data_IF_345892943162
#
_entry.id   IF_345892943162
#
_cell.length_a   1.000
_cell.length_b   1.000
_cell.length_c   1.000
_cell.angle_alpha   90.00
_cell.angle_beta   90.00
_cell.angle_gamma   90.00
#
_symmetry.space_group_name_H-M   'P 1'
#
loop_
_entity.id
_entity.type
_entity.pdbx_description
1 polymer ?
#
# COMPACT_ATOMS: atom_id res chain seq x y z
N UNK A 1 7.61 -9.31 26.37
CA UNK A 1 6.59 -8.30 25.56
C UNK A 1 5.10 -8.98 25.36
N UNK A 2 4.48 -9.13 25.75
CA UNK A 2 2.88 -10.11 25.09
C UNK A 2 2.58 -9.43 24.46
N UNK A 3 2.53 -10.32 23.06
CA UNK A 3 2.21 -9.38 21.95
C UNK A 3 0.36 -9.41 22.00
N UNK A 4 -0.05 -8.19 21.83
CA UNK A 4 -1.66 -7.50 21.60
C UNK A 4 -2.11 -8.86 20.83
N UNK A 5 -2.57 -9.80 21.58
CA UNK A 5 -3.63 -11.69 20.88
C UNK A 5 -4.35 -11.68 20.28
N UNK A 6 -5.15 -9.90 20.24
CA UNK A 6 -6.34 -9.77 19.64
C UNK A 6 -7.84 -10.57 20.62
N UNK A 7 -6.99 -10.71 21.69
CA UNK A 7 -8.55 -10.81 22.49
C UNK A 7 -8.82 -9.55 22.97
N UNK A 8 -9.35 -9.31 22.10
CA UNK A 8 -9.99 -7.79 22.38
C UNK A 8 -11.04 -7.30 23.27
N UNK A 9 -11.98 -8.50 23.36
CA UNK A 9 -12.76 -9.01 24.81
C UNK A 9 -12.51 -8.42 25.64
N UNK A 10 -11.46 -8.49 26.22
CA UNK A 10 -11.34 -7.89 27.56
C UNK A 10 -10.08 -7.03 27.88
N UNK A 11 -10.40 -5.62 26.37
CA UNK A 11 -10.04 -4.67 26.45
C UNK A 11 -10.51 -3.83 26.96
N UNK A 12 -9.67 -2.40 28.17
CA UNK A 12 -10.50 -1.77 28.44
C UNK A 12 -10.22 -0.31 27.41
N UNK A 13 -10.19 -0.93 26.50
CA UNK A 13 -10.65 0.14 25.03
C UNK A 13 -11.54 0.57 24.75
N UNK A 14 -12.06 1.78 24.65
CA UNK A 14 -13.17 2.42 24.73
C UNK A 14 -13.46 1.93 22.76
N UNK A 15 -15.06 2.26 22.07
CA UNK A 15 -15.37 1.34 20.80
C UNK A 15 -14.48 1.84 19.75
N UNK A 16 -14.75 3.21 19.67
CA UNK A 16 -13.64 3.77 18.91
C UNK A 16 -12.20 3.71 18.46
N UNK A 17 -11.29 3.01 19.38
CA UNK A 17 -10.36 2.72 19.71
C UNK A 17 -10.17 1.08 19.09
N UNK A 18 -11.03 0.58 19.50
CA UNK A 18 -11.35 -1.01 18.99
C UNK A 18 -12.03 -1.14 17.81
N UNK A 19 -12.38 0.25 17.35
CA UNK A 19 -13.11 -0.20 15.38
C UNK A 19 -11.39 0.12 14.91
N UNK A 20 -10.95 1.16 15.14
CA UNK A 20 -9.71 1.80 14.37
C UNK A 20 -8.67 0.74 14.47
N UNK A 21 -8.62 0.01 15.51
CA UNK A 21 -7.45 -1.50 15.30
C UNK A 21 -8.24 -2.44 14.50
N UNK A 22 -8.82 -3.12 14.80
CA UNK A 22 -9.77 -3.73 14.07
C UNK A 22 -9.30 -3.44 11.70
N UNK A 23 -9.75 -2.21 12.08
CA UNK A 23 -10.31 -1.74 10.82
C UNK A 23 -8.25 -1.73 9.93
N UNK A 24 -7.31 -1.24 10.86
CA UNK A 24 -5.90 -1.26 10.63
C UNK A 24 -5.62 -2.59 10.80
N UNK A 25 -5.92 -3.89 11.60
CA UNK A 25 -5.86 -4.98 11.37
C UNK A 25 -6.13 -5.53 9.91
N UNK A 26 -7.14 -5.37 9.78
CA UNK A 26 -7.86 -5.96 8.33
C UNK A 26 -7.08 -5.11 7.26
N UNK A 27 -6.91 -4.08 6.89
CA UNK A 27 -6.32 -3.33 6.25
C UNK A 27 -4.78 -3.55 5.89
N UNK A 28 -3.87 -3.99 6.88
CA UNK A 28 -2.28 -4.10 6.69
C UNK A 28 -2.44 -5.75 6.22
N UNK A 29 -3.48 -7.06 7.35
CA UNK A 29 -3.44 -8.46 7.03
C UNK A 29 -3.87 -9.10 5.88
N UNK A 30 -5.04 -8.14 5.66
CA UNK A 30 -6.48 -8.68 4.50
C UNK A 30 -6.71 -7.74 3.63
N UNK A 31 -5.96 -7.57 2.50
CA UNK A 31 -5.94 -6.30 1.69
C UNK A 31 -7.66 -7.09 1.07
N UNK A 32 -8.09 -6.10 1.19
CA UNK A 32 -9.46 -6.33 0.28
C UNK A 32 -10.99 -6.14 1.10
N UNK A 33 -12.31 -6.35 0.36
CA UNK A 33 -12.98 -5.09 1.36
C UNK A 33 -13.56 -6.13 3.05
N UNK A 34 -13.84 -4.85 3.56
CA UNK A 34 -13.61 -4.65 5.07
C UNK A 34 -15.00 -5.39 5.39
N UNK A 35 -15.48 -6.37 6.41
CA UNK A 35 -16.08 -6.73 6.67
C UNK A 35 -17.42 -6.26 7.14
N UNK A 36 -18.76 -6.62 7.08
CA UNK A 36 -19.80 -5.62 7.36
C UNK A 36 -19.90 -5.79 8.67
N UNK A 37 -19.15 -6.55 9.70
CA UNK A 37 -19.05 -6.03 11.22
C UNK A 37 -18.29 -4.99 11.43
N UNK A 38 -17.20 -5.07 11.01
CA UNK A 38 -16.09 -4.08 11.42
C UNK A 38 -16.18 -2.64 10.39
N UNK A 39 -17.23 -2.73 9.21
CA UNK A 39 -17.93 -1.33 8.39
C UNK A 39 -18.51 -0.65 9.16
N UNK A 40 -19.67 -1.70 10.16
CA UNK A 40 -20.45 -1.37 11.25
C UNK A 40 -20.48 -0.44 12.37
N UNK A 41 -19.09 -1.13 12.84
CA UNK A 41 -18.19 -0.63 14.24
C UNK A 41 -17.85 0.58 13.68
N UNK A 42 -16.93 0.70 12.33
CA UNK A 42 -16.48 2.08 12.15
C UNK A 42 -17.41 3.47 11.90
N UNK A 43 -18.25 2.66 11.04
CA UNK A 43 -19.68 4.33 11.28
C UNK A 43 -20.46 4.50 12.32
N UNK A 44 -20.71 3.71 13.31
CA UNK A 44 -21.19 3.73 14.03
C UNK A 44 -19.92 4.50 15.52
N UNK A 45 -18.80 4.64 15.24
CA UNK A 45 -18.01 5.54 15.98
C UNK A 45 -17.29 6.55 15.25
N UNK A 46 -17.16 6.52 13.88
CA UNK A 46 -16.43 7.82 13.11
C UNK A 46 -17.62 8.52 12.05
N UNK A 47 -17.28 9.68 12.03
CA UNK A 47 -17.89 10.52 10.20
C UNK A 47 -16.91 9.82 9.28
N UNK A 48 -17.37 9.58 7.84
CA UNK A 48 -17.09 9.44 6.63
C UNK A 48 -15.82 10.13 6.26
N UNK A 49 -15.91 11.38 6.95
CA UNK A 49 -14.50 12.23 7.02
C UNK A 49 -13.60 11.49 7.97
N UNK A 50 -13.54 11.29 8.88
CA UNK A 50 -12.81 10.49 10.00
C UNK A 50 -12.27 9.28 9.65
N UNK A 51 -13.24 8.42 8.91
CA UNK A 51 -12.59 7.72 8.02
C UNK A 51 -12.03 7.14 7.01
N UNK A 52 -12.48 8.36 6.24
CA UNK A 52 -11.26 8.67 4.94
C UNK A 52 -9.98 9.01 5.86
N UNK A 53 -9.74 9.97 6.77
CA UNK A 53 -8.28 10.36 7.05
C UNK A 53 -7.84 9.34 7.92
N UNK A 54 -8.55 8.41 8.95
CA UNK A 54 -8.16 7.63 9.18
C UNK A 54 -7.45 6.05 8.32
N UNK A 55 -7.81 6.32 7.07
CA UNK A 55 -7.88 5.48 5.93
C UNK A 55 -6.59 5.83 5.10
N UNK A 56 -6.29 7.39 5.07
CA UNK A 56 -4.80 7.64 4.42
C UNK A 56 -4.09 7.60 5.44
N UNK A 57 -4.59 7.82 6.60
CA UNK A 57 -3.39 7.75 7.90
C UNK A 57 -2.57 6.32 8.07
N UNK A 58 -3.35 5.23 7.84
CA UNK A 58 -2.72 3.71 8.14
C UNK A 58 -1.99 3.48 6.77
N UNK A 59 -3.03 4.30 5.29
CA UNK A 59 -2.11 3.66 4.23
C UNK A 59 -0.42 4.36 3.93
N UNK A 60 -0.71 5.81 4.47
CA UNK A 60 0.75 6.35 4.44
C UNK A 60 2.01 5.34 5.83
N UNK A 61 1.58 4.97 6.89
CA UNK A 61 2.08 4.69 7.55
C UNK A 61 2.74 3.43 7.30
N UNK A 62 1.70 2.46 6.88
CA UNK A 62 2.12 1.10 6.35
C UNK A 62 3.12 1.29 5.07
N UNK A 63 2.72 1.63 4.09
CA UNK A 63 3.68 2.00 3.11
C UNK A 63 5.30 2.72 2.93
N UNK A 64 5.54 3.82 4.02
CA UNK A 64 6.25 4.19 4.48
C UNK A 64 7.42 3.58 5.26
N UNK A 65 6.52 2.46 6.69
CA UNK A 65 7.14 1.91 7.14
C UNK A 65 7.93 -0.01 6.00
N UNK A 66 7.23 -0.28 4.93
CA UNK A 66 7.95 -0.75 4.25
C UNK A 66 8.59 -0.55 3.39
N UNK A 67 8.76 1.09 2.94
CA UNK A 67 9.81 1.84 2.29
C UNK A 67 10.93 1.54 3.38
N UNK A 68 10.86 2.20 4.22
CA UNK A 68 12.32 1.63 5.40
C UNK A 68 12.63 0.63 5.63
N UNK A 69 11.91 -0.38 6.05
CA UNK A 69 12.24 -1.82 5.96
C UNK A 69 12.92 -2.46 4.33
N UNK A 70 12.61 -2.06 3.69
CA UNK A 70 12.69 -2.55 2.37
C UNK A 70 14.35 -1.94 1.89
N UNK A 71 14.26 -0.55 2.51
CA UNK A 71 15.71 0.17 1.97
C UNK A 71 16.83 -0.02 3.56
N UNK A 72 16.64 -0.87 4.30
CA UNK A 72 17.62 -1.46 5.09
C UNK A 72 17.64 -0.40 6.13
N UNK A 73 16.38 0.11 6.75
CA UNK A 73 16.64 1.65 8.03
C UNK A 73 15.65 0.73 8.84
N UNK A 74 15.66 0.07 9.13
CA UNK A 74 14.83 -0.70 10.69
C UNK A 74 16.08 -0.44 11.47
N UNK A 75 15.92 0.36 12.58
CA UNK A 75 16.41 -0.01 13.82
C UNK A 75 17.04 -1.56 14.27
N UNK A 76 18.42 -1.64 14.86
CA UNK A 76 19.03 -2.87 15.00
C UNK A 76 18.40 -3.78 16.07
N UNK A 77 17.48 -2.70 16.98
CA UNK A 77 17.39 -2.87 18.15
C UNK A 77 15.53 -3.29 17.87
N UNK A 78 15.05 -3.52 16.62
CA UNK A 78 13.69 -3.60 16.47
C UNK A 78 13.25 -5.29 16.52
N UNK A 79 12.37 -5.63 17.60
CA UNK A 79 11.79 -6.85 17.66
C UNK A 79 11.52 -7.20 16.03
N UNK A 80 11.72 -8.71 15.51
CA UNK A 80 10.98 -9.27 14.63
C UNK A 80 9.69 -9.66 14.32
N UNK A 81 8.80 -9.05 14.36
CA UNK A 81 7.34 -9.99 14.23
C UNK A 81 7.07 -10.51 12.70
N UNK A 82 7.16 -12.25 12.99
CA UNK A 82 6.93 -12.90 11.48
C UNK A 82 4.74 -12.96 11.35
N UNK A 83 5.07 -12.22 10.37
CA UNK A 83 3.29 -12.27 10.10
C UNK A 83 2.82 -13.27 8.87
N UNK A 84 2.57 -13.88 9.07
CA UNK A 84 2.07 -14.54 7.91
C UNK A 84 1.83 -14.11 6.58
N UNK A 85 2.83 -14.24 5.48
CA UNK A 85 2.38 -14.02 4.34
C UNK A 85 1.17 -14.13 3.85
N UNK A 86 0.50 -12.55 3.77
CA UNK A 86 -1.04 -12.54 3.22
C UNK A 86 -1.24 -13.51 1.67
N UNK A 87 -2.35 -14.35 2.02
CA UNK A 87 -2.77 -15.11 1.04
C UNK A 87 -3.54 -14.25 -0.32
N UNK A 88 -2.67 -15.24 -1.52
CA UNK A 88 -3.93 -14.13 -2.54
C UNK A 88 -5.07 -14.35 -2.36
N UNK A 89 -6.03 -13.27 -2.38
CA UNK A 89 -7.47 -13.79 -2.60
C UNK A 89 -7.66 -15.00 -3.62
N UNK A 90 -8.33 -15.81 -3.11
CA UNK A 90 -8.94 -17.00 -3.44
C UNK A 90 -10.00 -16.37 -4.69
N UNK A 91 -10.20 -15.47 -4.83
CA UNK A 91 -10.80 -15.32 -6.13
C UNK A 91 -10.67 -13.49 -6.57
N UNK A 92 -10.21 -13.59 -7.85
CA UNK A 92 -9.92 -11.93 -8.66
C UNK A 92 -11.10 -11.05 -7.87
N UNK A 93 -10.99 -10.28 -7.37
CA UNK A 93 -11.67 -9.02 -7.28
C UNK A 93 -12.20 -8.17 -8.57
N UNK A 94 -13.29 -8.70 -9.33
CA UNK A 94 -13.82 -8.22 -10.35
C UNK A 94 -14.59 -6.56 -9.90
N UNK A 95 -13.87 -5.98 -9.69
CA UNK A 95 -14.28 -4.67 -9.45
C UNK A 95 -15.05 -4.04 -11.00
N UNK A 96 -16.59 -3.94 -10.99
CA UNK A 96 -17.00 -3.08 -12.54
C UNK A 96 -16.43 -2.14 -12.38
N UNK A 97 -16.12 -1.18 -11.61
CA UNK A 97 -15.42 0.19 -12.11
C UNK A 97 -13.98 0.21 -11.94
N UNK A 98 -13.47 0.28 -13.10
CA UNK A 98 -12.10 0.42 -13.93
C UNK A 98 -11.75 1.62 -13.57
N UNK A 99 -11.14 1.86 -12.82
CA UNK A 99 -10.55 2.85 -12.07
C UNK A 99 -9.02 3.40 -12.67
N UNK A 100 -9.43 4.82 -13.78
CA UNK A 100 -8.25 5.35 -14.27
C UNK A 100 -7.63 6.18 -12.82
N UNK A 101 -8.12 6.52 -12.39
CA UNK A 101 -7.50 7.51 -11.09
C UNK A 101 -8.53 7.26 -9.92
N UNK A 102 -7.27 7.79 -8.34
CA UNK A 102 -8.52 7.20 -7.15
C UNK A 102 -8.93 8.32 -6.60
N UNK A 103 -9.25 9.36 -7.61
CA UNK A 103 -9.86 10.68 -6.60
C UNK A 103 -10.89 10.38 -6.42
N UNK A 104 -12.11 9.57 -6.26
CA UNK A 104 -13.16 9.05 -5.47
C UNK A 104 -12.44 9.08 -4.03
N UNK A 105 -11.95 8.63 -3.72
CA UNK A 105 -11.58 8.11 -2.18
C UNK A 105 -10.88 9.26 -1.66
N UNK A 106 -10.56 10.46 -1.94
CA UNK A 106 -10.82 12.01 -1.44
C UNK A 106 -11.77 12.45 -1.10
N UNK A 107 -13.36 12.15 -1.74
CA UNK A 107 -14.37 12.91 -1.91
C UNK A 107 -14.61 13.28 -0.14
N UNK A 108 -14.67 12.84 0.62
CA UNK A 108 -14.46 13.62 1.80
C UNK A 108 -13.73 14.46 2.19
N UNK A 109 -12.21 14.27 2.11
CA UNK A 109 -11.11 14.94 2.39
C UNK A 109 -10.03 15.31 1.51
N UNK A 110 -11.28 16.29 0.07
CA UNK A 110 -10.51 17.02 -0.58
C UNK A 110 -9.34 17.65 -0.60
N UNK A 111 -8.93 17.99 0.43
CA UNK A 111 -7.75 18.97 1.02
C UNK A 111 -6.23 18.15 0.87
N UNK A 112 -6.96 17.06 1.09
CA UNK A 112 -5.94 15.58 1.71
C UNK A 112 -5.82 15.35 -0.03
N UNK A 113 -7.02 14.80 -0.80
CA UNK A 113 -6.71 14.75 -2.08
C UNK A 113 -5.60 15.68 -3.09
N UNK A 114 -5.83 16.57 -3.05
CA UNK A 114 -5.25 17.37 -3.32
C UNK A 114 -3.69 17.26 -3.07
N UNK A 115 -3.08 17.58 -1.79
CA UNK A 115 -1.42 17.08 -1.47
C UNK A 115 -1.50 15.60 -1.78
N UNK A 116 -2.11 14.79 -1.67
CA UNK A 116 -1.46 13.66 -2.39
C UNK A 116 -1.79 13.78 -3.24
N UNK A 117 -1.96 14.43 -4.84
CA UNK A 117 -1.89 14.73 -6.29
C UNK A 117 -0.90 15.80 -6.35
N UNK A 118 -0.63 16.38 -5.34
CA UNK A 118 0.94 17.04 -5.46
C UNK A 118 2.11 16.23 -4.91
N UNK A 119 2.06 15.43 -4.19
CA UNK A 119 2.95 14.75 -3.45
C UNK A 119 3.49 13.33 -5.03
N UNK A 120 2.05 12.59 -5.45
CA UNK A 120 2.28 12.08 -7.00
C UNK A 120 3.20 12.25 -8.08
N UNK A 121 2.41 13.81 -8.24
CA UNK A 121 3.36 14.54 -9.45
C UNK A 121 4.42 15.11 -9.18
N UNK A 122 4.62 15.27 -7.98
CA UNK A 122 6.30 15.39 -7.34
C UNK A 122 7.59 14.07 -7.75
N UNK A 123 6.55 13.23 -7.25
CA UNK A 123 7.05 11.74 -7.28
C UNK A 123 7.59 11.46 -8.38
N UNK A 124 6.84 11.60 -9.70
CA UNK A 124 6.82 11.36 -10.69
C UNK A 124 7.73 12.20 -11.55
N UNK A 125 7.85 13.75 -11.17
CA UNK A 125 8.83 14.71 -11.64
C UNK A 125 10.43 14.50 -11.57
N UNK A 126 10.57 13.58 -10.52
CA UNK A 126 12.22 12.94 -10.63
C UNK A 126 12.76 12.84 -11.69
N UNK A 127 11.71 11.79 -12.30
CA UNK A 127 12.52 11.39 -13.58
C UNK A 127 13.36 10.12 -13.96
N UNK A 128 14.27 9.51 -12.30
CA UNK A 128 15.20 8.74 -12.72
C UNK A 128 14.56 7.50 -12.57
N UNK A 129 13.69 7.09 -12.39
CA UNK A 129 12.47 5.72 -13.16
C UNK A 129 11.83 6.15 -13.85
N UNK A 130 12.34 5.47 -15.13
CA UNK A 130 10.79 5.75 -16.30
C UNK A 130 9.68 5.14 -15.71
N UNK A 131 8.71 6.00 -16.33
CA UNK A 131 7.01 6.27 -16.07
C UNK A 131 6.39 5.06 -16.38
N UNK A 132 7.27 3.94 -17.39
CA UNK A 132 6.75 2.66 -17.97
C UNK A 132 7.28 1.66 -16.63
N UNK A 133 7.93 1.75 -16.41
CA UNK A 133 8.75 0.86 -15.03
C UNK A 133 7.64 1.36 -14.07
N UNK A 134 7.19 2.80 -13.68
CA UNK A 134 6.74 2.86 -12.17
C UNK A 134 4.84 2.37 -12.71
N UNK A 135 4.52 2.44 -14.17
CA UNK A 135 3.05 1.95 -14.24
C UNK A 135 3.20 0.63 -14.40
N UNK A 136 3.87 -0.20 -14.82
CA UNK A 136 4.43 -1.59 -14.59
C UNK A 136 4.11 -2.33 -12.67
N UNK A 137 5.08 -1.63 -11.94
CA UNK A 137 4.99 -1.45 -10.70
C UNK A 137 2.84 -1.17 -10.53
N UNK A 138 2.67 -0.07 -10.75
CA UNK A 138 1.71 0.29 -10.05
C UNK A 138 0.30 -0.93 -10.82
N UNK A 139 0.56 -1.21 -12.08
CA UNK A 139 0.06 -2.64 -12.35
C UNK A 139 0.15 -3.42 -11.72
N UNK A 140 1.39 -4.46 -11.64
CA UNK A 140 1.42 -5.06 -10.71
C UNK A 140 0.68 -5.44 -9.49
N UNK A 141 1.38 -3.98 -8.30
CA UNK A 141 0.62 -3.99 -7.42
C UNK A 141 -1.05 -4.28 -7.34
N UNK A 142 -1.83 -3.96 -8.27
CA UNK A 142 -3.02 -3.47 -8.31
C UNK A 142 -3.37 -5.29 -8.61
N UNK A 143 -2.75 -6.09 -9.70
CA UNK A 143 -3.06 -7.43 -9.85
C UNK A 143 -2.92 -8.28 -8.08
N UNK A 144 -2.31 -7.98 -7.85
CA UNK A 144 -1.71 -8.30 -6.66
C UNK A 144 -3.07 -8.06 -4.95
N UNK A 145 -3.48 -6.70 -4.99
CA UNK A 145 -4.02 -6.85 -4.46
C UNK A 145 -5.93 -6.70 -4.69
N UNK A 146 -6.03 -7.34 -6.30
CA UNK A 146 -7.18 -7.57 -6.22
C UNK A 146 -8.18 -6.15 -7.05
N UNK A 147 -7.40 -5.14 -7.47
CA UNK A 147 -7.50 -3.42 -7.91
C UNK A 147 -7.72 -3.94 -9.21
N UNK A 148 -9.06 -3.41 -9.83
CA UNK A 148 -9.34 -2.71 -11.19
C UNK A 148 -8.69 -1.40 -11.48
N UNK A 149 -7.39 -2.08 -11.63
CA UNK A 149 -7.04 -0.13 -12.64
C UNK A 149 -6.33 -0.51 -13.77
N UNK A 150 -6.64 0.00 -14.71
CA UNK A 150 -5.99 0.60 -15.83
C UNK A 150 -5.40 1.66 -16.29
N UNK A 151 -3.92 1.03 -16.42
CA UNK A 151 -2.65 1.90 -16.99
C UNK A 151 -3.30 2.79 -18.07
N UNK A 152 -2.70 3.77 -17.74
CA UNK A 152 -3.77 5.21 -18.81
C UNK A 152 -2.63 5.10 -20.46
N UNK A 153 -1.47 4.12 -20.62
CA UNK A 153 -0.78 3.69 -21.57
C UNK A 153 -0.66 2.01 -22.05
N UNK A 154 -1.16 1.25 -22.77
CA UNK A 154 -0.76 0.37 -23.39
C UNK A 154 1.01 0.18 -23.94
N UNK A 155 2.05 0.76 -22.95
CA UNK A 155 3.44 0.97 -23.73
C UNK A 155 4.45 -0.65 -24.17
N UNK A 156 4.24 0.40 -25.46
CA UNK A 156 5.51 -0.77 -26.35
C UNK A 156 6.17 -0.94 -26.11
N UNK A 157 6.96 0.12 -25.56
CA UNK A 157 8.39 -0.46 -25.00
C UNK A 157 8.90 -1.33 -24.36
N UNK A 158 9.89 -2.29 -24.99
CA UNK A 158 10.29 -3.01 -23.83
C UNK A 158 11.31 -2.97 -22.85
N UNK A 159 10.66 -3.10 -21.41
CA UNK A 159 12.04 -2.56 -20.64
C UNK A 159 12.17 -4.13 -20.41
N UNK A 160 13.40 -4.08 -20.42
CA UNK A 160 14.53 -4.94 -20.38
C UNK A 160 14.54 -5.95 -19.10
N UNK A 161 14.47 -5.31 -18.04
CA UNK A 161 14.22 -5.62 -16.42
C UNK A 161 12.95 -5.73 -16.17
N UNK A 162 11.97 -6.28 -16.74
CA UNK A 162 10.42 -6.04 -16.42
C UNK A 162 9.67 -7.17 -15.38
N UNK A 163 11.03 -8.64 -15.46
CA UNK A 163 10.41 -9.37 -14.61
C UNK A 163 10.76 -8.90 -13.18
N UNK A 164 12.47 -8.91 -12.94
CA UNK A 164 12.91 -8.36 -12.10
C UNK A 164 12.23 -6.89 -11.01
N UNK A 165 11.41 -5.91 -11.94
CA UNK A 165 10.69 -4.90 -11.31
C UNK A 165 9.34 -5.14 -11.26
N UNK A 166 8.81 -6.60 -11.23
CA UNK A 166 7.46 -7.28 -11.20
C UNK A 166 7.98 -7.87 -10.01
N UNK A 167 9.21 -8.92 -9.33
CA UNK A 167 9.42 -9.69 -8.72
C UNK A 167 9.65 -8.25 -7.40
N UNK A 168 10.13 -7.02 -7.51
CA UNK A 168 10.26 -6.13 -6.25
C UNK A 168 9.40 -5.58 -6.19
N UNK A 169 8.02 -5.60 -6.93
CA UNK A 169 6.69 -5.17 -6.56
C UNK A 169 6.23 -6.05 -5.68
N UNK A 170 6.39 -7.35 -5.84
CA UNK A 170 5.75 -8.34 -5.25
C UNK A 170 6.47 -8.83 -3.71
N UNK A 171 7.47 -8.69 -3.69
CA UNK A 171 8.20 -9.01 -2.27
C UNK A 171 7.79 -7.38 -1.94
N UNK A 172 7.66 -6.14 -2.46
CA UNK A 172 7.37 -5.07 -1.46
C UNK A 172 5.66 -5.41 -1.01
N UNK A 173 5.04 -5.96 -1.95
CA UNK A 173 3.45 -6.13 -1.71
C UNK A 173 3.62 -7.41 -0.27
N UNK A 174 4.09 -8.47 -0.15
CA UNK A 174 3.49 -9.61 0.63
C UNK A 174 5.27 -9.57 1.12
N UNK A 175 6.30 -9.95 0.99
CA UNK A 175 7.47 -9.94 1.68
C UNK A 175 8.83 -8.55 1.78
N UNK A 176 8.23 -7.66 2.58
CA UNK A 176 9.58 -6.73 2.04
C UNK A 176 10.70 -6.44 2.69
N UNK A 177 10.74 -7.66 3.80
CA UNK A 177 12.22 -8.14 3.85
C UNK A 177 12.96 -8.84 3.38
N UNK A 178 12.44 -9.79 1.90
CA UNK A 178 12.80 -10.34 1.03
C UNK A 178 14.23 -9.21 0.14
N UNK A 179 13.50 -7.88 0.26
CA UNK A 179 14.36 -6.84 -0.78
C UNK A 179 15.43 -6.86 0.15
N UNK A 180 16.68 -7.59 -0.61
CA UNK A 180 18.13 -7.45 -0.04
C UNK A 180 18.58 -6.33 -0.23
N UNK A 181 19.88 -6.46 0.36
CA UNK A 181 20.87 -5.45 -0.29
C UNK A 181 21.27 -5.86 -1.64
N UNK A 182 21.40 -7.01 -2.01
CA UNK A 182 21.52 -7.40 -3.35
C UNK A 182 20.65 -6.81 -4.67
N UNK A 183 19.75 -6.66 -4.04
CA UNK A 183 17.96 -6.43 -4.52
C UNK A 183 18.32 -4.62 -5.17
N UNK A 184 18.60 -4.25 -3.64
CA UNK A 184 19.04 -2.55 -3.76
C UNK A 184 19.98 -2.72 -4.68
N UNK A 185 20.96 -3.27 -5.03
CA UNK A 185 22.22 -2.54 -5.81
C UNK A 185 21.88 -2.90 -7.26
N UNK A 186 21.17 -3.83 -7.28
CA UNK A 186 20.51 -4.00 -8.53
C UNK A 186 19.83 -2.91 -9.27
N UNK A 187 18.19 -2.45 -8.83
CA UNK A 187 17.91 -1.26 -8.81
C UNK A 187 18.55 -0.34 -9.03
N UNK A 188 20.14 -0.01 -7.83
CA UNK A 188 20.55 1.10 -7.87
C UNK A 188 21.02 1.23 -9.34
N UNK A 189 21.97 0.00 -9.92
CA UNK A 189 22.66 -0.15 -11.55
C UNK A 189 21.93 -0.14 -12.31
N UNK A 190 20.40 -0.14 -12.18
CA UNK A 190 19.19 0.31 -13.76
C UNK A 190 19.08 1.55 -13.38
N UNK A 191 18.60 2.38 -12.31
CA UNK A 191 18.11 3.19 -12.07
C UNK A 191 18.74 4.52 -11.12
N UNK A 192 20.09 3.95 -10.65
CA UNK A 192 20.82 5.02 -10.31
C UNK A 192 20.21 5.09 -8.70
N UNK A 193 21.07 5.38 -7.55
CA UNK A 193 20.59 5.86 -5.89
C UNK A 193 19.07 6.51 -6.30
N UNK A 194 19.19 7.31 -6.66
CA UNK A 194 17.83 8.64 -6.50
C UNK A 194 17.01 7.55 -7.46
N UNK A 195 16.97 6.93 -8.42
CA UNK A 195 15.84 5.86 -9.00
C UNK A 195 15.62 4.88 -7.73
N UNK A 196 16.31 3.96 -6.98
CA UNK A 196 15.96 3.44 -6.08
C UNK A 196 15.03 3.69 -4.72
N UNK A 197 15.23 5.61 -4.48
CA UNK A 197 14.79 6.15 -3.71
C UNK A 197 13.10 6.11 -4.32
N UNK A 198 12.88 6.90 -6.02
CA UNK A 198 11.51 7.30 -6.55
C UNK A 198 10.78 5.76 -6.74
N UNK A 199 11.56 4.81 -6.98
CA UNK A 199 10.98 3.69 -6.61
C UNK A 199 10.38 2.73 -5.49
N UNK A 200 11.17 2.70 -4.40
CA UNK A 200 11.25 2.84 -3.25
C UNK A 200 9.45 3.62 -2.57
N UNK A 201 9.48 5.02 -2.46
CA UNK A 201 8.58 6.11 -2.16
C UNK A 201 7.40 5.75 -3.06
N UNK A 202 7.23 5.28 -4.77
CA UNK A 202 6.18 5.07 -5.46
C UNK A 202 5.31 3.66 -4.73
N UNK A 203 6.03 2.60 -4.40
CA UNK A 203 5.56 1.40 -4.03
C UNK A 203 4.76 2.30 -2.81
N UNK A 204 5.16 2.66 -1.75
CA UNK A 204 5.12 2.91 -0.92
C UNK A 204 3.68 3.47 -1.11
N UNK A 205 3.58 4.64 -1.75
CA UNK A 205 2.25 5.14 -2.01
C UNK A 205 1.29 4.53 -2.70
N UNK A 206 1.69 3.49 -4.00
CA UNK A 206 1.04 2.92 -4.88
C UNK A 206 -0.13 2.03 -3.72
N UNK A 207 1.21 1.00 -2.71
CA UNK A 207 0.44 0.39 -1.88
C UNK A 207 -0.50 0.72 -1.05
N UNK A 208 -0.09 1.87 -0.25
CA UNK A 208 -1.32 2.91 0.35
C UNK A 208 -2.70 2.88 -0.52
N UNK A 209 -2.67 3.56 -1.66
CA UNK A 209 -3.84 4.07 -2.16
C UNK A 209 -4.48 3.02 -3.04
N UNK A 210 -3.71 1.79 -3.01
CA UNK A 210 -4.48 0.50 -3.78
C UNK A 210 -5.45 -0.20 -2.82
N UNK A 211 -4.32 -0.45 -1.50
CA UNK A 211 -4.97 -1.27 -0.24
C UNK A 211 -6.34 -0.47 0.13
N UNK A 212 -6.36 1.41 0.36
CA UNK A 212 -7.81 1.80 0.26
C UNK A 212 -9.02 1.85 -0.59
N UNK A 213 -8.42 1.18 -1.84
CA UNK A 213 -9.44 0.80 -2.82
C UNK A 213 -9.95 -0.39 -2.98
N UNK A 214 -9.18 -1.10 -2.38
CA UNK A 214 -9.29 -2.23 -1.78
C UNK A 214 -10.45 -2.52 -0.99
N UNK A 215 -10.28 -1.66 0.26
CA UNK A 215 -10.69 -2.13 1.20
C UNK A 215 -12.50 -1.60 1.22
N UNK A 216 -12.98 -1.12 0.29
CA UNK A 216 -14.30 -0.26 -0.56
C UNK A 216 -15.18 -0.46 1.32
N UNK A 217 -14.96 1.00 1.73
CA UNK A 217 -15.20 1.13 3.04
C UNK A 217 -17.11 2.29 2.21
#
# INVERSE_FOLDING_TARGET
>A
MELIDGNWGDSHLSDDFLAALKFTDHFILTPGPVPDEIKSLLLSSFTQKEIAELSIGVALFHGFSKMLIALGREPEEMDTTIVPTPQFPDSPVTSSDISHNFSHLFTHIPAIGMRWTILEEGLLSIGAVPDSALSLVKHRMSELLGVSYLSHKPETTPIANREFIRSVAESFVFDVRSISSATRREVSEIYSSEGLLQLMFGMALFDGILRMEATKL
#
